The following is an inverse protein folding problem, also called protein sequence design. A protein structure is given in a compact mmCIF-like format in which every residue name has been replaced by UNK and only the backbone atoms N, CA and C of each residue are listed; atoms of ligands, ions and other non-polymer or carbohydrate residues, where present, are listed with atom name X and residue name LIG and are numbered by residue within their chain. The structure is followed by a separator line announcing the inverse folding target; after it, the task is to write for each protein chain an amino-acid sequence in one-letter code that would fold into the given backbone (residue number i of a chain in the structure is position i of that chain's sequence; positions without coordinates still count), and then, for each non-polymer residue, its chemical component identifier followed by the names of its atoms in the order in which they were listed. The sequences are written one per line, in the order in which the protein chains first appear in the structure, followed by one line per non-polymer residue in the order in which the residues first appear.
data_IF_261093703753
#
_entry.id   IF_261093703753
#
_cell.length_a   1.000
_cell.length_b   1.000
_cell.length_c   1.000
_cell.angle_alpha   90.00
_cell.angle_beta   90.00
_cell.angle_gamma   90.00
#
_symmetry.space_group_name_H-M   'P 1'
#
loop_
_entity.id
_entity.type
_entity.pdbx_description
1 polymer ?
#
# COMPACT_ATOMS: atom_id res chain seq x y z
N UNK A 1 14.61 10.54 -4.30
CA UNK A 1 12.77 10.40 -3.77
C UNK A 1 12.32 10.65 -5.17
N UNK A 2 11.18 10.02 -4.93
CA UNK A 2 10.13 9.96 -6.92
C UNK A 2 10.44 11.26 -7.94
N UNK A 3 10.21 12.25 -6.93
CA UNK A 3 10.42 13.83 -8.02
C UNK A 3 11.74 13.39 -8.28
N UNK A 4 12.68 13.38 -7.79
CA UNK A 4 14.32 13.96 -8.58
C UNK A 4 14.52 12.68 -9.37
N UNK A 5 13.95 11.81 -9.62
CA UNK A 5 14.24 10.84 -10.63
C UNK A 5 13.29 10.64 -11.58
N UNK A 6 12.04 11.81 -11.79
CA UNK A 6 11.56 11.88 -12.75
C UNK A 6 10.50 10.43 -13.07
N UNK A 7 10.44 9.97 -12.09
CA UNK A 7 10.34 8.47 -12.25
C UNK A 7 9.30 7.90 -10.90
N UNK A 8 8.48 7.15 -11.06
CA UNK A 8 7.90 5.86 -9.99
C UNK A 8 7.92 4.18 -9.93
N UNK A 9 9.10 4.51 -8.89
CA UNK A 9 9.95 2.81 -8.73
C UNK A 9 8.88 1.32 -7.67
N UNK A 10 8.20 1.93 -7.42
CA UNK A 10 7.70 0.94 -6.28
C UNK A 10 5.91 0.75 -6.43
N UNK A 11 5.64 -0.10 -6.89
CA UNK A 11 4.12 0.61 -6.68
C UNK A 11 3.65 0.28 -5.79
N UNK A 12 2.46 1.05 -5.05
CA UNK A 12 1.85 0.58 -3.79
C UNK A 12 0.69 -0.73 -3.44
N UNK A 13 0.58 -1.30 -2.41
CA UNK A 13 -0.03 -2.60 -2.44
C UNK A 13 -1.59 -2.32 -2.05
N UNK A 14 -2.04 -3.31 -2.18
CA UNK A 14 -3.89 -2.71 -2.22
C UNK A 14 -4.53 -3.86 -2.15
N UNK A 15 -4.88 -4.24 -1.19
CA UNK A 15 -6.35 -5.00 -1.33
C UNK A 15 -7.02 -4.94 -2.20
N UNK A 16 -7.20 -6.29 -3.37
CA UNK A 16 -8.17 -5.86 -4.15
C UNK A 16 -9.35 -6.18 -3.89
N UNK A 17 -10.12 -6.63 -3.19
CA UNK A 17 -11.51 -6.59 -2.57
C UNK A 17 -12.41 -5.44 -2.37
N UNK A 18 -11.87 -4.73 -1.55
CA UNK A 18 -11.80 -3.52 -1.06
C UNK A 18 -11.04 -2.20 -0.87
N UNK A 19 -10.21 -2.37 -1.71
CA UNK A 19 -9.36 -1.04 -2.52
C UNK A 19 -8.36 -0.50 -1.28
N UNK A 20 -8.51 -1.54 -0.22
CA UNK A 20 -7.75 -1.10 1.18
C UNK A 20 -6.06 -1.01 0.89
N UNK A 21 -5.29 0.24 0.91
CA UNK A 21 -4.16 0.57 1.05
C UNK A 21 -3.35 -0.32 2.08
N UNK A 22 -2.81 -1.62 1.59
CA UNK A 22 -1.62 -2.26 2.83
C UNK A 22 -0.46 -1.72 2.91
N UNK A 23 0.59 -1.41 1.80
CA UNK A 23 1.79 -0.37 2.08
C UNK A 23 1.61 1.01 0.87
N UNK A 24 2.48 1.89 1.28
CA UNK A 24 2.70 2.89 0.11
C UNK A 24 1.44 4.04 0.43
N UNK A 25 0.93 4.03 1.48
CA UNK A 25 0.50 5.00 2.22
C UNK A 25 0.94 6.58 2.00
N UNK A 26 2.39 7.14 2.02
CA UNK A 26 3.10 7.91 1.78
C UNK A 26 3.24 8.37 0.34
N UNK A 27 3.88 7.25 -0.15
CA UNK A 27 3.84 7.13 -2.15
C UNK A 27 2.30 7.68 -2.58
N UNK A 28 1.12 7.45 -1.54
CA UNK A 28 -0.08 7.86 -2.20
C UNK A 28 -0.48 9.46 -2.49
N UNK A 29 -0.12 9.60 -0.96
CA UNK A 29 0.46 11.04 -0.50
C UNK A 29 1.24 11.76 -1.29
N UNK A 30 2.09 11.21 -2.36
CA UNK A 30 3.34 12.15 -3.01
C UNK A 30 2.72 12.19 -4.56
N UNK A 31 2.20 10.94 -4.68
CA UNK A 31 1.18 10.94 -5.93
C UNK A 31 0.41 11.68 -5.91
N UNK A 32 -0.07 12.51 -5.01
CA UNK A 32 -1.39 13.39 -4.70
C UNK A 32 -0.77 15.17 -4.81
N UNK A 33 0.30 14.88 -4.14
CA UNK A 33 1.31 16.52 -4.41
C UNK A 33 1.77 16.49 -5.55
N UNK A 34 2.05 15.45 -6.38
CA UNK A 34 2.78 15.82 -7.23
C UNK A 34 1.79 16.24 -8.64
N UNK A 35 0.08 15.93 -8.33
CA UNK A 35 -0.71 15.71 -9.43
C UNK A 35 -1.05 14.99 -9.94
N UNK A 36 -0.60 13.67 -9.63
CA UNK A 36 -0.93 12.62 -10.78
C UNK A 36 -2.44 12.14 -10.98
N UNK A 37 -2.67 11.82 -12.03
CA UNK A 37 -3.97 11.18 -11.52
C UNK A 37 -4.41 9.76 -11.75
N UNK A 38 -2.93 9.06 -11.58
CA UNK A 38 -2.77 7.96 -11.28
C UNK A 38 -1.28 6.93 -10.71
N UNK A 39 -1.33 5.98 -9.99
CA UNK A 39 -0.78 5.53 -9.37
C UNK A 39 -0.24 3.95 -9.59
N UNK A 40 0.44 3.11 -10.33
CA UNK A 40 0.65 1.53 -10.12
C UNK A 40 0.38 1.47 -8.91
N UNK A 41 -0.31 0.36 -8.99
CA UNK A 41 -0.70 -0.60 -7.86
C UNK A 41 -0.22 -2.25 -8.14
N UNK A 42 0.04 -2.99 -6.91
CA UNK A 42 -0.30 -4.45 -6.91
C UNK A 42 -1.46 -4.33 -5.89
N UNK A 43 -1.99 -5.60 -6.45
CA UNK A 43 -3.53 -6.31 -6.38
C UNK A 43 -2.95 -7.09 -5.05
N UNK A 44 -3.28 -7.54 -3.83
CA UNK A 44 -2.83 -8.28 -2.79
C UNK A 44 -4.41 -8.91 -2.22
N UNK A 45 -4.08 -10.22 -2.05
CA UNK A 45 -5.22 -10.69 -1.13
C UNK A 45 -4.59 -10.68 0.33
N UNK A 46 -5.75 -10.53 1.52
CA UNK A 46 -5.56 -11.08 2.78
C UNK A 46 -5.63 -12.95 2.66
N UNK A 47 -6.11 -13.19 1.66
CA UNK A 47 -6.31 -14.83 1.67
C UNK A 47 -4.92 -15.63 0.82
N UNK A 48 -4.16 -14.95 0.52
CA UNK A 48 -2.70 -15.16 0.07
C UNK A 48 -1.95 -16.02 1.11
N UNK A 49 -2.13 -17.32 1.21
CA UNK A 49 -0.81 -17.15 2.22
C UNK A 49 0.71 -17.61 2.34
N UNK A 50 0.81 -16.51 1.40
CA UNK A 50 2.21 -15.59 1.05
C UNK A 50 2.53 -14.43 1.60
N UNK A 51 1.30 -13.80 2.07
CA UNK A 51 0.82 -12.32 2.85
C UNK A 51 0.94 -12.85 3.85
N UNK A 52 1.78 -12.05 5.07
CA UNK A 52 1.49 -12.14 6.35
C UNK A 52 1.66 -10.67 6.85
N UNK A 53 0.16 -10.11 7.76
CA UNK A 53 0.42 -9.06 8.36
C UNK A 53 0.15 -9.52 10.25
N UNK A 54 1.14 -8.50 10.39
CA UNK A 54 1.53 -8.13 12.18
C UNK A 54 1.31 -6.68 12.29
N UNK A 55 0.98 -6.86 13.51
CA UNK A 55 1.15 -5.80 14.51
C UNK A 55 2.53 -5.12 14.44
N UNK A 56 3.00 -3.75 14.57
CA UNK A 56 4.22 -3.37 14.68
C UNK A 56 4.67 -3.28 16.65
N UNK A 57 3.76 -2.48 17.14
CA UNK A 57 3.81 -2.50 18.48
C UNK A 57 3.72 -3.90 19.09
N UNK A 58 3.07 -4.78 19.01
CA UNK A 58 3.08 -6.18 19.91
C UNK A 58 2.80 -7.28 19.12
N UNK A 59 3.30 -8.29 19.38
CA UNK A 59 2.52 -9.74 18.64
C UNK A 59 1.60 -10.22 18.69
N UNK A 60 0.50 -10.52 17.93
CA UNK A 60 -0.58 -11.16 18.05
C UNK A 60 -0.88 -11.25 16.69
N UNK A 61 -2.65 -12.11 16.51
CA UNK A 61 -3.10 -12.08 15.44
C UNK A 61 -3.90 -11.16 15.22
N UNK A 62 -3.91 -10.74 13.54
CA UNK A 62 -4.20 -9.13 13.36
C UNK A 62 -5.48 -9.67 13.33
N UNK A 63 -6.19 -9.10 13.69
CA UNK A 63 -7.44 -8.49 13.12
C UNK A 63 -7.68 -7.79 11.72
N UNK A 64 -7.95 -8.48 10.30
CA UNK A 64 -7.60 -7.83 9.22
C UNK A 64 -9.14 -7.45 9.35
N UNK A 65 -10.64 -7.77 9.58
CA UNK A 65 -11.48 -6.97 9.31
C UNK A 65 -11.21 -5.60 9.86
N UNK A 66 -10.78 -5.20 10.99
CA UNK A 66 -10.67 -3.97 11.29
C UNK A 66 -9.80 -3.10 10.49
N UNK A 67 -8.76 -3.41 9.55
CA UNK A 67 -7.89 -3.11 8.73
C UNK A 67 -8.90 -2.75 7.51
N UNK A 68 -9.44 -3.36 7.26
CA UNK A 68 -10.61 -3.13 6.27
C UNK A 68 -11.43 -2.15 6.40
N UNK A 69 -12.22 -2.37 7.95
CA UNK A 69 -13.29 -1.68 7.92
C UNK A 69 -12.31 -0.18 8.17
N UNK A 70 -11.35 -0.16 8.92
CA UNK A 70 -11.04 1.33 8.80
C UNK A 70 -10.83 2.26 7.67
N UNK A 71 -10.16 0.67 6.51
CA UNK A 71 -9.58 1.27 5.32
C UNK A 71 -11.12 2.15 4.63
N UNK A 72 -12.55 1.68 4.88
CA UNK A 72 -13.53 2.01 4.40
C UNK A 72 -14.10 3.03 4.98
N UNK A 73 -14.16 3.09 6.27
CA UNK A 73 -14.59 4.34 6.71
C UNK A 73 -14.19 5.41 6.71
N UNK A 74 -12.25 5.43 6.83
CA UNK A 74 -11.65 6.28 6.74
C UNK A 74 -11.17 6.98 8.43
N UNK A 75 -11.99 6.35 9.08
CA UNK A 75 -11.21 6.36 10.48
C UNK A 75 -9.94 5.33 10.84
N UNK A 76 -8.50 6.20 9.93
CA UNK A 76 -7.59 5.34 10.17
C UNK A 76 -7.18 4.70 11.37
N UNK A 77 -6.12 3.99 11.07
CA UNK A 77 -5.59 3.26 12.62
C UNK A 77 -4.76 4.49 12.71
N UNK A 78 -3.67 3.99 13.93
CA UNK A 78 -2.53 4.94 14.08
C UNK A 78 -1.47 4.78 13.00
N UNK A 79 -0.66 5.67 13.54
CA UNK A 79 0.86 5.30 12.06
C UNK A 79 1.72 4.05 12.43
N UNK A 80 1.82 3.68 11.78
CA UNK A 80 2.85 2.11 11.96
C UNK A 80 1.78 1.94 12.66
N UNK A 81 0.89 1.46 12.59
CA UNK A 81 -0.02 0.09 13.06
C UNK A 81 -0.12 -1.30 12.98
N UNK A 82 0.25 -1.68 11.26
CA UNK A 82 0.30 -3.23 10.62
C UNK A 82 1.32 -3.10 9.36
N UNK A 83 1.90 -4.02 9.53
CA UNK A 83 3.02 -4.46 8.70
C UNK A 83 2.69 -5.74 8.10
N UNK A 84 2.99 -5.23 6.73
CA UNK A 84 2.55 -6.65 5.87
C UNK A 84 4.00 -6.81 4.53
N UNK A 85 3.77 -8.22 5.19
CA UNK A 85 5.62 -8.69 4.28
C UNK A 85 4.75 -10.14 3.49
N UNK A 86 5.24 -10.11 2.30
CA UNK A 86 5.14 -11.26 1.61
C UNK A 86 6.15 -12.27 1.25
N UNK A 87 6.32 -13.41 1.59
CA UNK A 87 6.56 -14.54 1.50
C UNK A 87 7.97 -14.80 -0.14
N UNK A 88 6.80 -14.25 -1.00
CA UNK A 88 7.46 -13.81 -2.16
C UNK A 88 7.72 -12.32 -2.33
N UNK A 89 8.64 -12.59 -3.86
CA UNK A 89 9.28 -11.11 -3.95
C UNK A 89 8.30 -10.60 -5.07
N UNK A 90 7.02 -9.14 -4.48
CA UNK A 90 6.37 -8.27 -5.49
C UNK A 90 7.52 -8.14 -6.56
N UNK A 91 6.45 -7.09 -7.53
CA UNK A 91 6.99 -7.13 -8.61
C UNK A 91 7.49 -5.43 -8.77
N UNK A 92 8.34 -4.94 -9.13
CA UNK A 92 8.69 -3.42 -9.10
C UNK A 92 8.27 -3.00 -10.09
N UNK A 93 8.61 -1.34 -10.08
CA UNK A 93 7.81 -0.95 -11.75
C UNK A 93 8.69 0.23 -11.66
N UNK A 94 8.59 0.84 -13.33
CA UNK A 94 10.03 2.15 -13.14
C UNK A 94 9.03 2.72 -14.28
N UNK A 95 7.96 3.95 -14.00
CA UNK A 95 7.06 4.03 -15.05
C UNK A 95 7.56 5.60 -14.67
N UNK A 96 7.09 6.65 -16.34
CA UNK A 96 7.86 8.23 -16.03
C UNK A 96 6.30 8.75 -15.37
N UNK A 97 7.03 9.90 -14.29
CA UNK A 97 5.66 10.65 -14.16
C UNK A 97 4.44 10.93 -14.93
N UNK A 98 5.50 11.46 -15.77
CA UNK A 98 4.36 12.19 -17.44
C UNK A 98 3.39 11.31 -17.71
N UNK A 99 3.57 9.75 -17.42
CA UNK A 99 2.61 8.40 -17.99
C UNK A 99 1.72 8.29 -17.12
N UNK A 100 2.01 9.00 -15.31
CA UNK A 100 0.75 8.89 -14.49
C UNK A 100 0.19 10.32 -14.34
N UNK A 101 0.45 11.28 -15.16
CA UNK A 101 -0.34 12.76 -14.89
C UNK A 101 -1.59 12.09 -16.31
#
# INVERSE_FOLDING_TARGET
MIAEKGRWTRPIFVEYRHSVIMDGHHRLFCARELGLLSAPCVLLSYDDPNLHVTYWSKPGPVDVESIIQAGLSGDLMGFKTTNHKSRIALPCCSIDLDDLR
#
